data_IF_985509734224
#
_entry.id   IF_985509734224
#
_cell.length_a   1.000
_cell.length_b   1.000
_cell.length_c   1.000
_cell.angle_alpha   90.00
_cell.angle_beta   90.00
_cell.angle_gamma   90.00
#
_symmetry.space_group_name_H-M   'P 1'
#
loop_
_entity.id
_entity.type
_entity.pdbx_description
1 polymer ?
#
# COMPACT_ATOMS: atom_id res chain seq x y z
N UNK A 1 12.27 -17.13 -10.02
CA UNK A 1 12.30 -15.16 -9.58
C UNK A 1 10.86 -15.80 -10.09
N UNK A 2 10.15 -15.99 -8.77
CA UNK A 2 8.82 -15.28 -9.10
C UNK A 2 8.29 -14.21 -7.82
N UNK A 3 8.15 -12.83 -8.25
CA UNK A 3 8.28 -11.78 -7.24
C UNK A 3 6.78 -12.07 -7.73
N UNK A 4 6.38 -12.67 -6.36
CA UNK A 4 4.56 -12.32 -5.96
C UNK A 4 3.93 -11.01 -5.54
N UNK A 5 4.59 -10.18 -6.67
CA UNK A 5 3.67 -8.91 -6.67
C UNK A 5 1.88 -8.97 -7.06
N UNK A 6 1.94 -8.64 -5.23
CA UNK A 6 -0.02 -8.87 -5.34
C UNK A 6 -0.76 -7.17 -5.30
N UNK A 7 -1.28 -7.68 -6.53
CA UNK A 7 -2.10 -6.16 -7.14
C UNK A 7 -3.72 -5.96 -6.87
N UNK A 8 -3.11 -5.01 -6.22
CA UNK A 8 -4.96 -4.46 -5.31
C UNK A 8 -5.67 -3.16 -6.19
N UNK A 9 -6.68 -3.21 -6.96
CA UNK A 9 -7.32 -1.90 -7.41
C UNK A 9 -8.10 -1.31 -6.22
N UNK A 10 -7.56 -0.50 -5.75
CA UNK A 10 -8.49 0.28 -4.48
C UNK A 10 -9.56 1.56 -5.09
N UNK A 11 -9.43 1.89 -6.32
CA UNK A 11 -10.25 3.25 -6.80
C UNK A 11 -10.52 4.10 -5.92
N UNK A 12 -11.80 4.30 -5.96
CA UNK A 12 -12.31 5.62 -5.12
C UNK A 12 -12.59 4.93 -3.65
N UNK A 13 -12.05 4.34 -2.75
CA UNK A 13 -12.06 3.49 -1.77
C UNK A 13 -11.30 5.16 -0.80
N UNK A 14 -12.32 5.93 -0.07
CA UNK A 14 -11.99 7.31 0.55
C UNK A 14 -10.85 6.86 1.06
N UNK A 15 -9.98 7.85 1.87
CA UNK A 15 -8.74 8.12 2.93
C UNK A 15 -9.40 6.98 4.11
N UNK A 16 -9.53 7.20 4.42
CA UNK A 16 -10.06 6.50 5.82
C UNK A 16 -10.50 4.95 5.25
N UNK A 17 -11.08 4.40 5.10
CA UNK A 17 -11.34 2.95 4.08
C UNK A 17 -10.31 2.42 3.75
N UNK A 18 -9.52 3.36 2.71
CA UNK A 18 -8.43 2.85 2.20
C UNK A 18 -7.16 2.13 2.91
N UNK A 19 -6.66 3.10 4.14
CA UNK A 19 -5.84 2.53 5.12
C UNK A 19 -6.32 1.48 5.96
N UNK A 20 -7.35 1.45 5.94
CA UNK A 20 -7.50 -0.20 7.01
C UNK A 20 -7.60 -1.19 5.99
N UNK A 21 -7.66 -0.97 5.05
CA UNK A 21 -8.05 -2.27 4.08
C UNK A 21 -6.46 -2.50 3.65
N UNK A 22 -5.49 -1.69 3.49
CA UNK A 22 -4.45 -1.74 3.02
C UNK A 22 -3.62 -2.35 4.47
N UNK A 23 -4.17 -2.41 5.64
CA UNK A 23 -3.27 -2.55 6.53
C UNK A 23 -3.81 -4.40 6.77
N UNK A 24 -4.74 -4.40 6.29
CA UNK A 24 -5.66 -6.09 6.67
C UNK A 24 -4.81 -6.37 5.95
N UNK A 25 -4.58 -6.09 4.12
CA UNK A 25 -4.20 -7.14 2.87
C UNK A 25 -2.55 -7.29 3.87
N UNK A 26 -1.87 -5.73 3.78
CA UNK A 26 -0.21 -6.59 4.72
C UNK A 26 0.07 -7.01 5.79
N UNK A 27 -0.88 -7.48 6.42
CA UNK A 27 -1.24 -8.18 7.68
C UNK A 27 -1.11 -9.38 7.16
N UNK A 28 -1.28 -9.46 6.24
CA UNK A 28 -1.73 -11.38 5.56
C UNK A 28 -0.32 -11.65 4.99
N UNK A 29 0.47 -10.37 4.99
CA UNK A 29 1.52 -10.93 3.80
C UNK A 29 2.67 -10.16 4.12
N UNK A 30 3.40 -10.90 5.70
CA UNK A 30 4.22 -10.10 6.34
C UNK A 30 5.96 -10.00 4.98
N UNK A 31 6.58 -9.18 4.67
CA UNK A 31 7.69 -9.08 3.64
C UNK A 31 7.56 -9.21 2.74
N UNK A 32 6.21 -9.25 2.02
CA UNK A 32 5.97 -9.28 0.55
C UNK A 32 5.58 -7.76 -0.31
N UNK A 33 5.50 -7.42 -0.85
CA UNK A 33 4.77 -6.54 -1.71
C UNK A 33 4.28 -6.33 -2.62
N UNK A 34 3.24 -5.20 -2.31
CA UNK A 34 1.41 -5.09 -2.75
C UNK A 34 1.54 -4.03 -3.57
N UNK A 35 1.22 -3.85 -4.91
CA UNK A 35 0.70 -2.88 -5.94
C UNK A 35 -0.53 -2.47 -5.41
N UNK A 36 -0.91 -1.17 -4.91
CA UNK A 36 -2.08 -0.44 -4.89
C UNK A 36 -2.20 0.36 -5.85
N UNK A 37 -3.35 0.55 -6.63
CA UNK A 37 -3.89 1.43 -7.24
C UNK A 37 -4.99 2.43 -6.63
N UNK A 38 -4.71 3.90 -6.15
CA UNK A 38 -5.51 4.52 -5.70
C UNK A 38 -5.70 5.90 -6.21
N UNK A 39 -6.95 6.26 -6.91
CA UNK A 39 -7.45 7.21 -7.74
C UNK A 39 -8.17 8.55 -6.91
N UNK A 40 -7.48 8.14 -5.32
CA UNK A 40 -7.69 9.28 -4.54
C UNK A 40 -6.63 10.65 -4.87
N UNK A 41 -6.71 11.64 -4.49
CA UNK A 41 -6.16 12.84 -4.98
C UNK A 41 -5.20 13.22 -3.60
N UNK A 42 -5.91 12.65 -1.66
CA UNK A 42 -4.76 12.25 -1.01
C UNK A 42 -4.09 11.17 -0.84
N UNK A 43 -4.21 10.14 -1.68
CA UNK A 43 -3.63 8.60 -1.44
C UNK A 43 -1.85 9.55 -1.85
N UNK A 44 -1.48 10.35 -2.54
CA UNK A 44 -0.26 11.00 -2.70
C UNK A 44 0.36 11.25 -1.30
N UNK A 45 -0.40 12.14 -0.36
CA UNK A 45 0.31 12.29 0.75
C UNK A 45 0.12 10.83 2.00
N UNK A 46 -0.93 10.79 1.98
CA UNK A 46 -1.55 9.68 3.15
C UNK A 46 -0.80 8.63 3.25
N UNK A 47 -0.52 8.08 1.90
CA UNK A 47 0.60 6.61 1.52
C UNK A 47 1.33 6.64 2.21
N UNK A 48 2.69 7.69 1.94
CA UNK A 48 3.88 7.52 2.52
C UNK A 48 4.22 8.02 4.10
N UNK A 49 2.45 9.07 4.71
CA UNK A 49 2.54 8.82 6.07
C UNK A 49 2.37 7.84 6.76
N UNK A 50 1.25 7.46 5.95
CA UNK A 50 0.79 5.87 6.83
C UNK A 50 2.09 4.98 6.32
N UNK A 51 2.94 4.98 6.12
CA UNK A 51 3.75 3.80 5.62
C UNK A 51 4.66 4.05 6.83
N UNK A 52 5.07 5.71 7.18
CA UNK A 52 5.73 5.88 8.05
C UNK A 52 5.44 5.51 9.56
N UNK A 53 4.04 5.78 9.33
CA UNK A 53 3.48 5.45 11.09
C UNK A 53 3.76 4.00 11.29
N UNK A 54 3.04 3.58 10.01
CA UNK A 54 3.19 1.86 10.33
C UNK A 54 4.11 0.74 10.32
N UNK A 55 5.75 1.44 9.97
CA UNK A 55 6.82 0.88 9.89
C UNK A 55 6.83 0.07 8.23
N UNK A 56 5.56 0.38 7.70
CA UNK A 56 6.02 -0.40 6.21
C UNK A 56 6.50 0.56 5.47
N UNK A 57 7.13 0.33 4.51
CA UNK A 57 7.91 0.62 3.55
C UNK A 57 7.44 0.98 1.66
N UNK A 58 7.73 2.46 1.86
CA UNK A 58 6.77 2.78 -0.01
C UNK A 58 8.07 1.85 -0.33
N UNK A 59 7.88 1.45 -1.67
CA UNK A 59 9.33 1.06 -2.22
C UNK A 59 9.43 2.25 -3.87
N UNK A 60 8.10 2.68 -4.04
CA UNK A 60 7.75 3.19 -5.79
C UNK A 60 6.88 3.98 -5.38
N UNK A 61 6.39 5.15 -6.24
CA UNK A 61 4.65 5.38 -6.31
C UNK A 61 5.14 6.10 -7.97
N UNK A 62 4.01 5.75 -8.94
CA UNK A 62 3.59 6.31 -9.87
C UNK A 62 2.71 6.38 -10.76
N UNK A 63 2.24 8.16 -10.15
CA UNK A 63 1.44 9.36 -10.56
C UNK A 63 0.52 8.68 -12.07
N UNK A 64 1.06 8.63 -12.93
CA UNK A 64 0.57 8.44 -13.80
C UNK A 64 -0.70 7.01 -14.03
N UNK A 65 0.08 6.58 -12.82
CA UNK A 65 -1.02 4.75 -13.34
C UNK A 65 -1.59 4.70 -11.60
N UNK A 66 -1.41 5.81 -11.02
CA UNK A 66 -1.64 5.84 -9.25
C UNK A 66 -1.61 4.68 -8.63
N UNK A 67 -0.18 4.13 -9.21
CA UNK A 67 0.35 3.53 -8.52
C UNK A 67 1.52 3.22 -7.58
N UNK A 68 1.59 2.49 -6.23
CA UNK A 68 1.75 2.07 -5.08
C UNK A 68 2.86 0.62 -4.97
N UNK A 69 3.37 0.67 -4.78
CA UNK A 69 4.43 -0.61 -4.15
C UNK A 69 4.64 -0.66 -2.80
N UNK A 70 4.10 -1.02 -2.18
CA UNK A 70 4.19 -1.10 -0.62
C UNK A 70 4.88 -2.39 0.01
N UNK A 71 6.09 -2.55 0.89
CA UNK A 71 6.59 -3.65 1.52
C UNK A 71 6.19 -3.72 2.72
N UNK A 72 5.28 -4.75 2.92
CA UNK A 72 4.70 -5.32 4.38
C UNK A 72 5.87 -5.16 5.77
N UNK A 73 5.67 -5.03 6.70
CA UNK A 73 6.71 -5.11 7.15
C UNK A 73 7.19 -6.64 7.99
N UNK A 74 8.19 -7.04 8.15
CA UNK A 74 8.03 -8.76 8.68
C UNK A 74 7.43 -8.92 9.84
N UNK A 75 7.01 -7.84 10.95
CA UNK A 75 7.00 -7.63 12.08
C UNK A 75 5.47 -7.30 12.33
N UNK A 76 4.50 -7.97 12.49
CA UNK A 76 3.29 -7.67 12.85
C UNK A 76 2.57 -7.81 14.19
N UNK A 77 3.85 -7.93 15.39
CA UNK A 77 3.37 -8.46 16.23
C UNK A 77 2.85 -7.43 17.26
#
# INVERSE_FOLDING_TARGET
MTQDEQLWNAADLGCGELVVLLRIRLRKMPGQVLRVVATDPGAPEDIPAWCRMTRCELLRHDPATHSFWIRSRDDWN
#
